data_IF_415577352932
#
_entry.id   IF_415577352932
#
_cell.length_a   1.000
_cell.length_b   1.000
_cell.length_c   1.000
_cell.angle_alpha   90.00
_cell.angle_beta   90.00
_cell.angle_gamma   90.00
#
_symmetry.space_group_name_H-M   'P 1'
#
loop_
_entity.id
_entity.type
_entity.pdbx_description
1 polymer ?
#
# COMPACT_ATOMS: atom_id res chain seq x y z
N UNK A 1 4.01 -12.85 -4.70
CA UNK A 1 3.85 -11.95 -4.27
C UNK A 1 2.88 -11.53 -3.27
N UNK A 2 3.68 -10.89 -2.61
CA UNK A 2 3.22 -9.92 -1.47
C UNK A 2 2.56 -8.51 -1.23
N UNK A 3 1.83 -8.30 -0.15
CA UNK A 3 1.09 -7.27 -0.45
C UNK A 3 1.74 -6.27 1.38
N UNK A 4 2.04 -5.52 1.89
CA UNK A 4 2.12 -4.72 3.19
C UNK A 4 0.88 -3.97 2.70
N UNK A 5 -0.23 -3.75 3.91
CA UNK A 5 -0.73 -2.50 4.44
C UNK A 5 -0.43 -1.65 5.53
N UNK A 6 0.08 -0.62 5.18
CA UNK A 6 0.52 0.23 6.40
C UNK A 6 -0.25 1.25 5.76
N UNK A 7 -0.04 1.84 7.51
CA UNK A 7 -0.33 3.63 7.80
C UNK A 7 1.08 4.66 8.49
N UNK A 8 2.15 3.72 8.36
CA UNK A 8 3.04 4.12 9.30
C UNK A 8 4.38 4.31 8.35
N UNK A 9 4.84 5.85 8.35
CA UNK A 9 6.15 5.56 7.05
C UNK A 9 7.37 4.29 7.73
N UNK A 10 7.83 4.38 9.03
CA UNK A 10 8.33 2.76 9.25
C UNK A 10 7.90 1.82 8.67
N UNK A 11 7.03 1.28 8.99
CA UNK A 11 6.17 0.03 8.34
C UNK A 11 5.99 0.32 6.77
N UNK A 12 5.88 1.28 6.12
CA UNK A 12 5.83 1.48 4.55
C UNK A 12 7.63 0.81 4.28
N UNK A 13 8.70 1.84 5.15
CA UNK A 13 9.87 1.72 4.77
C UNK A 13 10.11 0.31 4.94
N UNK A 14 9.74 -0.43 5.87
CA UNK A 14 10.33 -1.78 6.19
C UNK A 14 9.75 -2.75 5.11
N UNK A 15 8.60 -2.64 4.56
CA UNK A 15 8.06 -3.58 3.76
C UNK A 15 8.76 -3.10 2.30
N UNK A 16 8.82 -1.95 1.77
CA UNK A 16 9.46 -1.68 0.69
C UNK A 16 10.78 -2.26 0.83
N UNK A 17 12.08 -1.98 1.80
CA UNK A 17 13.05 -3.08 1.82
C UNK A 17 13.05 -4.60 1.97
N UNK A 18 11.82 -5.40 2.16
CA UNK A 18 11.51 -6.41 1.96
C UNK A 18 11.23 -6.93 0.83
N UNK A 19 10.84 -5.97 -0.43
CA UNK A 19 10.72 -6.54 -1.83
C UNK A 19 9.31 -6.59 -2.11
N UNK A 20 8.39 -5.68 -0.96
CA UNK A 20 7.11 -6.03 -1.23
C UNK A 20 6.21 -4.58 -1.57
N UNK A 21 4.94 -5.59 -2.60
CA UNK A 21 4.07 -4.07 -2.85
C UNK A 21 3.46 -3.42 -1.59
N UNK A 22 3.22 -1.87 -1.19
CA UNK A 22 2.69 -1.12 -0.21
C UNK A 22 1.43 -0.87 -1.08
N UNK A 23 0.36 -0.87 0.09
CA UNK A 23 -1.16 -0.06 0.27
C UNK A 23 -0.64 0.91 1.35
N UNK A 24 -0.63 2.31 1.33
CA UNK A 24 -0.77 2.89 2.26
C UNK A 24 -1.66 3.54 2.74
N UNK A 25 -2.18 3.59 3.83
CA UNK A 25 -3.34 3.77 4.43
C UNK A 25 -3.26 5.35 5.12
N UNK A 26 -3.51 6.55 4.47
CA UNK A 26 -3.69 7.93 4.86
C UNK A 26 -4.65 8.59 5.98
N UNK A 27 -5.50 7.31 6.79
CA UNK A 27 -5.71 8.15 7.28
C UNK A 27 -5.25 8.62 8.59
N UNK A 28 -4.21 8.35 9.64
CA UNK A 28 -3.47 8.99 10.38
C UNK A 28 -2.41 9.57 9.94
N UNK A 29 -2.01 9.93 8.69
CA UNK A 29 -0.25 10.19 8.35
C UNK A 29 -0.73 10.54 7.05
N UNK A 30 -0.59 11.64 6.32
CA UNK A 30 -0.69 12.24 5.03
C UNK A 30 -0.06 11.59 3.69
N UNK A 31 -0.58 11.42 2.85
CA UNK A 31 0.01 11.45 1.53
C UNK A 31 1.95 11.16 0.99
N UNK A 32 2.22 12.23 1.67
CA UNK A 32 3.62 12.43 1.60
C UNK A 32 4.26 11.94 2.87
N UNK A 33 3.98 11.60 4.30
CA UNK A 33 4.76 10.75 4.78
C UNK A 33 4.71 9.49 4.26
N UNK A 34 3.82 8.95 3.58
CA UNK A 34 3.90 7.78 3.11
C UNK A 34 4.09 7.54 1.38
N UNK A 35 5.09 8.24 1.38
CA UNK A 35 5.48 8.43 -0.21
C UNK A 35 5.98 6.99 -0.88
N UNK A 36 6.78 6.40 -0.20
CA UNK A 36 7.26 5.41 -0.94
C UNK A 36 6.58 4.21 -1.40
N UNK A 37 5.42 4.35 -0.56
CA UNK A 37 3.91 3.34 -0.80
C UNK A 37 3.47 3.36 -1.77
N UNK A 38 3.11 1.79 -2.66
CA UNK A 38 3.03 1.76 -4.08
C UNK A 38 1.79 2.21 -4.01
N UNK A 39 0.62 2.20 -3.46
CA UNK A 39 -0.97 2.79 -3.74
C UNK A 39 -1.24 3.71 -2.35
N UNK A 40 -1.92 4.68 -2.74
CA UNK A 40 -2.47 5.52 -1.09
C UNK A 40 -3.85 5.55 -1.03
N UNK A 41 -4.61 5.03 0.05
CA UNK A 41 -5.93 4.62 0.51
C UNK A 41 -6.15 5.65 1.89
N UNK A 42 -7.46 6.55 1.76
CA UNK A 42 -8.32 7.09 3.05
C UNK A 42 -8.38 5.97 3.86
N UNK A 43 -9.12 4.67 3.78
CA UNK A 43 -9.55 3.79 4.46
C UNK A 43 -9.60 2.85 2.97
N UNK A 44 -9.68 1.69 3.86
CA UNK A 44 -10.11 0.01 3.43
C UNK A 44 -11.32 -0.56 2.94
N UNK A 45 -12.17 0.66 2.89
CA UNK A 45 -13.69 0.43 1.72
C UNK A 45 -13.19 0.91 0.80
N UNK A 46 -12.10 1.70 0.04
CA UNK A 46 -11.75 2.09 -1.03
C UNK A 46 -11.25 1.33 -2.35
N UNK A 47 -10.88 0.15 -1.65
CA UNK A 47 -10.58 -1.11 -2.09
C UNK A 47 -11.26 -2.83 -2.15
N UNK A 48 -10.93 -3.39 -2.84
CA UNK A 48 -12.08 -4.22 -3.12
C UNK A 48 -10.85 -5.85 -3.38
N UNK A 49 -10.97 -7.21 -2.88
CA UNK A 49 -10.35 -7.72 -2.91
C UNK A 49 -9.84 -7.95 -4.32
N UNK A 50 -10.95 -7.90 -5.06
CA UNK A 50 -10.84 -7.68 -7.01
C UNK A 50 -9.69 -6.89 -7.53
N UNK A 51 -9.57 -5.87 -6.90
CA UNK A 51 -8.95 -4.78 -7.14
C UNK A 51 -7.30 -4.87 -6.54
N UNK A 52 -7.16 -5.66 -5.40
CA UNK A 52 -5.73 -6.40 -4.83
C UNK A 52 -5.17 -7.28 -5.80
N UNK A 53 -6.28 -8.08 -6.09
CA UNK A 53 -5.58 -9.43 -7.08
C UNK A 53 -5.19 -8.77 -8.40
N UNK A 54 -6.13 -7.70 -8.43
CA UNK A 54 -5.77 -7.54 -10.15
C UNK A 54 -4.16 -6.47 -10.36
N UNK A 55 -4.17 -6.26 -9.31
CA UNK A 55 -2.30 -5.00 -9.15
C UNK A 55 -1.56 -6.55 -8.79
N UNK A 56 -1.39 -7.51 -8.67
CA UNK A 56 -0.68 -8.50 -9.15
C UNK A 56 -0.47 -9.75 -10.36
N UNK A 57 -2.03 -9.61 -10.97
CA UNK A 57 -2.31 -10.27 -12.62
C UNK A 57 -2.30 -9.19 -13.74
N UNK A 58 -2.35 -7.75 -13.00
CA UNK A 58 -2.41 -7.00 -14.52
C UNK A 58 -0.71 -6.42 -14.73
N UNK A 59 0.12 -7.10 -14.67
CA UNK A 59 1.18 -6.88 -15.77
C UNK A 59 1.41 -6.63 -16.93
N UNK A 60 0.80 -5.90 -17.63
CA UNK A 60 1.39 -5.26 -19.15
C UNK A 60 1.75 -4.16 -19.02
#
# INVERSE_FOLDING_TARGET
DCLAIDDSPNGVSSAKNAGMKVLGITAIHDASSLRDADWHLRSLEEVTLADLINLFEGGS
#
